data_IF_580638440266
#
_entry.id   IF_580638440266
#
_cell.length_a   1.000
_cell.length_b   1.000
_cell.length_c   1.000
_cell.angle_alpha   90.00
_cell.angle_beta   90.00
_cell.angle_gamma   90.00
#
_symmetry.space_group_name_H-M   'P 1'
#
loop_
_entity.id
_entity.type
_entity.pdbx_description
1 polymer ?
#
# COMPACT_ATOMS: atom_id res chain seq x y z
N UNK A 1 47.16 52.77 -0.89
CA UNK A 1 47.31 50.94 -0.23
C UNK A 1 45.88 51.13 0.57
N UNK A 2 44.54 50.50 0.12
CA UNK A 2 43.83 50.67 0.97
C UNK A 2 43.35 49.06 1.90
N UNK A 3 43.48 49.26 2.65
CA UNK A 3 43.15 47.87 3.63
C UNK A 3 41.57 47.39 3.61
N UNK A 4 41.32 46.22 3.56
CA UNK A 4 40.28 45.60 3.57
C UNK A 4 39.95 45.52 4.85
N UNK A 5 38.51 45.57 4.79
CA UNK A 5 37.16 45.95 5.92
C UNK A 5 36.98 44.19 6.03
N UNK A 6 37.42 43.98 7.28
CA UNK A 6 37.14 42.93 8.00
C UNK A 6 35.56 42.12 8.02
N UNK A 7 34.90 41.82 7.59
CA UNK A 7 33.74 41.70 7.95
C UNK A 7 33.39 40.69 8.97
N UNK A 8 32.73 41.56 10.30
CA UNK A 8 32.25 40.04 11.01
C UNK A 8 31.35 39.31 11.08
N UNK A 9 31.86 38.04 11.12
CA UNK A 9 30.90 37.22 11.06
C UNK A 9 30.87 37.09 12.59
N UNK A 10 29.35 37.46 12.34
CA UNK A 10 28.31 37.38 13.76
C UNK A 10 28.56 35.47 14.06
N UNK A 11 28.82 34.69 14.80
CA UNK A 11 28.72 33.75 15.62
C UNK A 11 27.13 33.07 16.18
N UNK A 12 26.18 32.16 15.80
CA UNK A 12 25.33 32.37 16.50
C UNK A 12 25.56 31.97 18.42
N UNK A 13 24.64 32.50 18.97
CA UNK A 13 24.46 32.18 20.41
C UNK A 13 24.16 30.49 20.44
N UNK A 14 24.52 30.18 21.76
CA UNK A 14 24.55 28.66 22.06
C UNK A 14 22.62 28.98 22.71
N UNK A 15 22.31 29.68 22.89
CA UNK A 15 20.49 30.04 23.23
C UNK A 15 19.68 30.17 22.16
N UNK A 16 20.40 30.53 21.06
CA UNK A 16 19.72 30.40 19.65
C UNK A 16 19.53 29.40 18.82
N UNK A 17 20.64 28.67 19.26
CA UNK A 17 20.42 27.45 19.02
C UNK A 17 19.44 26.33 19.75
N UNK A 18 19.79 26.16 20.94
CA UNK A 18 19.08 26.03 21.81
C UNK A 18 17.19 26.23 21.53
N UNK A 19 16.78 27.18 20.87
CA UNK A 19 16.08 27.91 21.00
C UNK A 19 15.09 27.16 19.86
N UNK A 20 16.09 27.26 18.58
CA UNK A 20 15.70 26.50 17.15
C UNK A 20 15.39 25.30 17.10
N UNK A 21 16.26 24.23 17.99
CA UNK A 21 16.12 23.12 18.22
C UNK A 21 14.55 22.38 19.07
N UNK A 22 14.37 23.28 19.86
CA UNK A 22 13.05 23.29 20.69
C UNK A 22 12.05 23.63 19.52
N UNK A 23 12.09 24.68 18.71
CA UNK A 23 11.02 24.72 17.52
C UNK A 23 10.89 24.24 16.99
N UNK A 24 11.98 23.38 16.05
CA UNK A 24 12.41 22.09 15.44
C UNK A 24 11.79 20.83 16.15
N UNK A 25 11.61 20.60 17.15
CA UNK A 25 11.19 19.25 17.95
C UNK A 25 10.01 19.51 18.11
N UNK A 26 9.19 20.55 18.55
CA UNK A 26 7.73 20.58 18.17
C UNK A 26 6.71 20.56 17.05
N UNK A 27 7.30 21.20 16.19
CA UNK A 27 7.14 20.98 14.66
C UNK A 27 7.34 19.48 14.09
N UNK A 28 8.15 18.83 14.70
CA UNK A 28 8.50 17.73 13.91
C UNK A 28 7.12 16.55 15.00
N UNK A 29 7.25 16.84 15.69
CA UNK A 29 6.25 16.33 16.85
C UNK A 29 4.60 16.16 16.16
N UNK A 30 4.31 17.24 15.75
CA UNK A 30 2.60 17.15 14.55
C UNK A 30 3.34 16.65 13.79
N UNK A 31 4.18 17.02 13.04
CA UNK A 31 4.29 16.46 11.34
C UNK A 31 4.25 15.50 11.59
N UNK A 32 4.89 14.63 12.55
CA UNK A 32 5.39 12.98 12.23
C UNK A 32 4.13 12.45 11.73
N UNK A 33 2.93 12.13 12.80
CA UNK A 33 1.63 11.79 12.81
C UNK A 33 0.98 11.95 11.45
N UNK A 34 0.59 13.35 11.09
CA UNK A 34 0.24 13.35 10.12
C UNK A 34 0.79 13.01 8.79
N UNK A 35 1.98 13.01 8.70
CA UNK A 35 3.05 11.50 7.64
C UNK A 35 2.78 10.81 7.27
N UNK A 36 2.71 9.52 8.48
CA UNK A 36 2.18 8.15 8.32
C UNK A 36 0.89 8.46 7.93
N UNK A 37 -0.10 8.69 8.69
CA UNK A 37 -1.37 8.43 8.13
C UNK A 37 -1.75 8.71 6.40
N UNK A 38 -0.84 9.99 5.51
CA UNK A 38 -0.97 9.44 4.18
C UNK A 38 -0.12 8.55 3.51
N UNK A 39 0.81 8.00 4.52
CA UNK A 39 1.30 6.82 3.60
C UNK A 39 0.52 5.96 3.61
N UNK A 40 -0.26 5.83 4.50
CA UNK A 40 -1.45 4.28 4.87
C UNK A 40 -2.16 4.68 3.45
N UNK A 41 -2.86 5.65 3.58
CA UNK A 41 -3.68 6.08 2.62
C UNK A 41 -3.14 5.99 1.04
N UNK A 42 -2.09 6.00 0.69
CA UNK A 42 -1.17 6.16 -0.74
C UNK A 42 -1.32 4.44 -1.12
N UNK A 43 -0.98 3.77 0.05
CA UNK A 43 -0.24 2.05 -0.01
C UNK A 43 -1.97 1.42 -0.35
N UNK A 44 -2.49 2.28 0.51
CA UNK A 44 -4.10 1.68 0.49
C UNK A 44 -4.46 2.39 -1.26
N UNK A 45 -4.52 3.28 -1.60
CA UNK A 45 -5.12 3.15 -2.96
C UNK A 45 -4.19 2.72 -3.97
N UNK A 46 -3.12 2.51 -4.16
CA UNK A 46 -2.09 1.36 -4.59
C UNK A 46 -2.46 -0.41 -4.76
N UNK A 47 -2.97 -0.63 -2.94
CA UNK A 47 -3.91 -1.56 -3.31
C UNK A 47 -5.22 -2.17 -3.58
N UNK A 48 -5.92 -0.97 -3.64
CA UNK A 48 -7.10 -0.70 -4.83
C UNK A 48 -7.32 -0.66 -6.16
N UNK A 49 -5.37 -0.21 -6.36
CA UNK A 49 -5.80 0.06 -7.83
C UNK A 49 -4.91 -1.42 -8.37
N UNK A 50 -4.20 -2.01 -8.04
CA UNK A 50 -3.78 -3.63 -7.89
C UNK A 50 -4.92 -4.25 -7.90
N UNK A 51 -6.05 -4.38 -7.13
CA UNK A 51 -7.00 -4.85 -7.14
C UNK A 51 -7.99 -4.92 -8.41
N UNK A 52 -8.37 -3.73 -8.75
CA UNK A 52 -9.09 -3.45 -10.51
C UNK A 52 -8.01 -3.73 -11.31
N UNK A 53 -6.76 -4.03 -11.44
CA UNK A 53 -5.85 -4.46 -12.60
C UNK A 53 -5.93 -5.77 -12.65
N UNK A 54 -5.91 -6.65 -11.23
CA UNK A 54 -6.11 -7.97 -11.31
C UNK A 54 -7.59 -8.81 -11.65
N UNK A 55 -8.62 -7.53 -11.31
CA UNK A 55 -9.77 -7.88 -11.70
C UNK A 55 -10.06 -7.95 -13.29
N UNK A 56 -9.74 -6.60 -13.94
CA UNK A 56 -9.65 -6.84 -15.55
C UNK A 56 -8.20 -7.79 -16.20
N UNK A 57 -7.61 -8.24 -15.77
CA UNK A 57 -6.58 -9.85 -16.04
C UNK A 57 -8.00 -10.75 -15.76
N UNK A 58 -8.53 -11.25 -14.68
CA UNK A 58 -9.65 -12.31 -14.47
C UNK A 58 -10.82 -11.84 -15.45
N UNK A 59 -11.00 -10.76 -15.61
CA UNK A 59 -12.13 -10.61 -16.68
C UNK A 59 -12.08 -11.15 -17.91
N UNK A 60 -10.73 -10.87 -18.18
CA UNK A 60 -9.59 -11.50 -20.01
C UNK A 60 -9.50 -12.68 -19.97
N UNK A 61 -9.30 -13.31 -18.41
CA UNK A 61 -8.72 -14.98 -18.37
C UNK A 61 -10.18 -15.25 -18.70
N UNK A 62 -11.53 -14.92 -18.15
CA UNK A 62 -12.57 -15.53 -17.91
C UNK A 62 -13.33 -15.49 -19.34
N UNK A 63 -13.15 -14.69 -20.20
CA UNK A 63 -13.57 -14.34 -21.70
C UNK A 63 -12.70 -15.93 -22.41
N UNK A 64 -11.75 -15.86 -22.33
CA UNK A 64 -10.94 -17.04 -23.18
C UNK A 64 -11.30 -18.52 -22.16
N UNK A 65 -11.44 -18.79 -20.80
CA UNK A 65 -11.44 -20.35 -20.43
C UNK A 65 -13.18 -20.51 -19.65
N UNK A 66 -13.85 -19.45 -19.66
CA UNK A 66 -15.65 -19.30 -19.13
C UNK A 66 -15.02 -19.81 -17.33
N UNK A 67 -14.33 -19.35 -16.66
CA UNK A 67 -13.61 -19.82 -15.05
C UNK A 67 -12.86 -18.62 -15.02
N UNK A 68 -12.73 -18.10 -13.88
CA UNK A 68 -11.54 -17.30 -12.81
C UNK A 68 -10.81 -18.20 -12.75
N UNK A 69 -9.60 -17.40 -12.23
CA UNK A 69 -8.67 -18.33 -11.87
C UNK A 69 -8.60 -18.34 -10.02
N UNK A 70 -8.04 -18.65 -9.51
CA UNK A 70 -7.14 -18.93 -8.02
C UNK A 70 -6.22 -18.41 -8.29
N UNK A 71 -5.31 -17.88 -7.35
CA UNK A 71 -4.13 -17.72 -7.08
C UNK A 71 -4.01 -17.15 -5.97
N UNK A 72 -2.48 -17.33 -5.41
CA UNK A 72 -1.63 -16.59 -4.43
C UNK A 72 -0.46 -16.70 -4.67
N UNK A 73 0.40 -16.00 -3.35
CA UNK A 73 1.92 -15.75 -3.11
C UNK A 73 2.17 -17.49 -3.33
N UNK A 74 1.92 -18.49 -2.93
CA UNK A 74 2.65 -20.00 -3.50
C UNK A 74 1.82 -20.58 -4.64
N UNK A 75 1.08 -20.38 -5.32
CA UNK A 75 0.79 -20.79 -6.83
C UNK A 75 1.92 -21.26 -6.93
N UNK A 76 1.87 -23.07 -7.38
CA UNK A 76 2.75 -23.09 -8.21
C UNK A 76 2.19 -24.01 -9.97
N UNK A 77 1.60 -23.07 -10.00
CA UNK A 77 0.78 -23.75 -11.40
C UNK A 77 1.08 -22.45 -12.03
N UNK A 78 1.53 -22.82 -13.58
CA UNK A 78 2.29 -21.50 -14.59
C UNK A 78 1.18 -20.43 -14.53
N UNK A 79 -0.06 -20.97 -14.54
CA UNK A 79 -1.32 -19.91 -14.85
C UNK A 79 -1.33 -18.51 -13.46
N UNK A 80 -1.24 -19.39 -12.46
CA UNK A 80 -1.58 -18.63 -11.15
C UNK A 80 -0.61 -17.40 -11.17
N UNK A 81 0.90 -18.05 -11.99
CA UNK A 81 2.11 -17.38 -11.53
C UNK A 81 1.75 -15.76 -12.65
N UNK A 82 1.27 -15.81 -13.53
CA UNK A 82 0.62 -15.29 -14.23
C UNK A 82 0.53 -13.56 -13.67
N UNK A 83 -0.26 -13.91 -12.46
CA UNK A 83 -0.94 -13.31 -11.43
C UNK A 83 -0.12 -12.44 -10.45
N UNK A 84 -0.18 -11.05 -10.51
CA UNK A 84 0.85 -10.52 -9.58
C UNK A 84 -0.18 -10.60 -8.26
N UNK A 85 0.85 -11.22 -7.05
CA UNK A 85 0.01 -11.23 -5.41
C UNK A 85 0.62 -10.77 -4.67
N UNK A 86 1.16 -9.09 -5.26
CA UNK A 86 1.35 -8.13 -4.12
C UNK A 86 0.71 -6.90 -4.85
N UNK A 87 1.01 -5.86 -3.61
CA UNK A 87 0.28 -4.41 -4.24
C UNK A 87 1.81 -3.83 -4.80
N UNK A 88 1.62 -3.00 -5.56
CA UNK A 88 2.74 -2.12 -6.25
C UNK A 88 3.69 -2.54 -7.40
N UNK A 89 4.68 -1.86 -7.76
CA UNK A 89 5.53 -1.84 -8.59
C UNK A 89 6.34 -3.33 -9.10
N UNK A 90 6.31 -3.78 -10.41
CA UNK A 90 6.72 -4.97 -10.30
C UNK A 90 8.41 -4.84 -10.23
N UNK A 91 9.15 -5.93 -9.97
CA UNK A 91 10.26 -5.92 -9.77
C UNK A 91 11.08 -6.82 -8.51
N UNK A 92 12.42 -6.83 -8.48
CA UNK A 92 13.08 -8.49 -7.88
C UNK A 92 12.82 -8.31 -6.53
N UNK A 93 12.34 -6.89 -5.53
CA UNK A 93 12.08 -6.69 -4.20
C UNK A 93 10.63 -6.17 -4.27
N UNK A 94 9.80 -6.46 -5.63
CA UNK A 94 8.40 -5.65 -5.53
C UNK A 94 7.39 -6.12 -4.30
N UNK A 95 7.79 -7.28 -4.22
CA UNK A 95 6.55 -8.47 -3.25
C UNK A 95 6.83 -7.07 -1.69
N UNK A 96 8.06 -7.71 -1.23
CA UNK A 96 9.15 -7.54 0.07
C UNK A 96 8.66 -5.82 0.45
N UNK A 97 8.20 -5.08 -0.06
CA UNK A 97 8.29 -3.51 -0.24
C UNK A 97 6.84 -3.06 -0.48
N UNK A 98 6.14 -3.78 -0.78
CA UNK A 98 4.68 -4.21 -0.69
C UNK A 98 3.84 -3.95 0.31
N UNK A 99 2.53 -2.95 0.55
CA UNK A 99 2.12 -2.96 1.62
C UNK A 99 1.20 -4.29 1.58
N UNK A 100 0.55 -5.04 0.56
CA UNK A 100 -0.58 -5.54 0.61
C UNK A 100 0.07 -7.32 -0.24
N UNK A 101 -0.31 -8.29 0.40
CA UNK A 101 -0.45 -9.40 -0.35
C UNK A 101 -2.08 -9.99 -0.79
N UNK A 102 -1.88 -9.88 -2.16
CA UNK A 102 -3.03 -10.15 -3.08
C UNK A 102 -3.52 -11.72 -3.12
N UNK A 103 -4.46 -12.05 -3.23
CA UNK A 103 -4.53 -13.82 -3.12
C UNK A 103 -6.61 -13.42 -4.58
N UNK A 104 -6.25 -14.54 -5.33
CA UNK A 104 -8.17 -14.88 -5.73
C UNK A 104 -8.07 -16.36 -5.21
N UNK A 105 -9.84 -16.21 -4.94
CA UNK A 105 -10.59 -17.81 -4.42
C UNK A 105 -12.00 -17.10 -5.06
N UNK A 106 -12.70 -18.18 -4.79
CA UNK A 106 -14.47 -18.24 -5.02
C UNK A 106 -14.75 -17.52 -4.01
N UNK A 107 -15.88 -16.62 -4.27
CA UNK A 107 -16.37 -16.08 -3.67
C UNK A 107 -17.31 -17.46 -2.76
N UNK A 108 -17.55 -16.87 -1.29
CA UNK A 108 -18.87 -17.69 -0.25
C UNK A 108 -19.50 -18.43 -1.29
N UNK A 109 -20.02 -19.39 -1.02
CA UNK A 109 -21.08 -20.42 -1.51
C UNK A 109 -21.12 -20.35 -3.20
N UNK A 110 -19.93 -20.27 -3.60
CA UNK A 110 -20.21 -20.28 -5.10
C UNK A 110 -18.79 -20.73 -5.56
N UNK A 111 -19.21 -21.16 -6.61
CA UNK A 111 -17.95 -21.68 -7.59
C UNK A 111 -17.20 -20.49 -8.81
N UNK A 112 -15.90 -21.03 -8.05
CA UNK A 112 -15.18 -20.27 -9.04
C UNK A 112 -15.40 -19.69 -10.55
N UNK A 113 -16.06 -20.67 -11.22
CA UNK A 113 -17.05 -19.81 -12.53
C UNK A 113 -17.82 -19.03 -12.37
N UNK A 114 -18.64 -18.92 -11.20
CA UNK A 114 -19.47 -17.95 -11.21
C UNK A 114 -19.14 -16.68 -10.77
N UNK A 115 -18.23 -16.61 -9.58
CA UNK A 115 -17.79 -15.64 -9.20
C UNK A 115 -16.49 -16.05 -8.32
N UNK A 116 -15.29 -14.65 -8.25
CA UNK A 116 -13.99 -14.57 -8.24
C UNK A 116 -13.83 -13.80 -7.21
N UNK A 117 -13.42 -13.78 -5.88
CA UNK A 117 -12.87 -12.74 -4.70
C UNK A 117 -11.95 -12.20 -4.98
N UNK A 118 -11.20 -11.37 -4.78
CA UNK A 118 -9.66 -10.94 -4.91
C UNK A 118 -9.85 -10.46 -3.51
N UNK A 119 -8.72 -10.73 -2.08
CA UNK A 119 -8.44 -9.73 -1.47
C UNK A 119 -7.00 -9.23 -1.35
N UNK A 120 -7.10 -7.83 -1.21
CA UNK A 120 -5.52 -7.50 -0.27
C UNK A 120 -5.19 -7.50 1.13
N UNK A 121 -4.62 -8.06 1.98
CA UNK A 121 -4.15 -7.98 3.48
C UNK A 121 -2.80 -7.39 3.09
N UNK A 122 -3.21 -6.66 4.92
CA UNK A 122 -1.89 -5.79 4.89
C UNK A 122 -1.25 -6.50 5.56
N UNK A 123 0.23 -6.18 5.03
CA UNK A 123 1.57 -6.83 6.34
C UNK A 123 1.47 -8.32 6.75
N UNK A 124 1.45 -8.79 5.82
CA UNK A 124 1.93 -10.36 5.95
C UNK A 124 3.40 -9.93 5.73
N UNK A 125 3.88 -11.57 6.16
CA UNK A 125 5.20 -11.76 6.00
C UNK A 125 5.83 -12.32 4.45
N UNK A 126 5.18 -12.00 3.74
CA UNK A 126 5.19 -12.68 2.36
C UNK A 126 5.42 -10.90 1.85
N UNK A 127 5.40 -9.82 2.14
CA UNK A 127 4.96 -8.61 1.99
C UNK A 127 5.97 -7.46 3.21
N UNK A 128 5.73 -6.06 3.12
CA UNK A 128 6.25 -5.59 4.51
C UNK A 128 5.42 -5.68 5.45
N UNK A 129 6.17 -6.75 6.16
CA UNK A 129 5.31 -6.99 7.90
C UNK A 129 5.25 -6.15 8.73
N UNK A 130 5.48 -4.81 8.81
CA UNK A 130 5.41 -3.66 9.41
C UNK A 130 4.25 -3.08 9.10
N UNK A 131 3.60 -2.76 7.74
CA UNK A 131 2.41 -2.17 7.19
C UNK A 131 1.45 -2.29 8.15
N UNK A 132 0.76 -1.55 8.42
CA UNK A 132 -0.45 -1.80 9.16
C UNK A 132 -1.76 -0.73 8.19
N UNK A 133 -2.58 -1.63 8.21
CA UNK A 133 -4.04 -0.44 7.65
C UNK A 133 -5.10 -0.41 8.79
N UNK A 134 -5.18 -0.07 9.97
CA UNK A 134 -5.85 -0.24 11.09
C UNK A 134 -7.32 0.05 11.00
N UNK A 135 -7.28 1.06 10.05
CA UNK A 135 -8.49 1.61 9.76
C UNK A 135 -9.54 0.73 8.51
N UNK A 136 -9.05 0.54 7.24
CA UNK A 136 -9.04 -0.39 6.28
C UNK A 136 -8.93 -2.13 6.27
N UNK A 137 -8.33 -2.08 7.08
CA UNK A 137 -7.96 -3.66 7.28
C UNK A 137 -7.61 -4.98 5.70
N UNK A 138 -8.22 -5.77 5.62
CA UNK A 138 -8.15 -6.36 4.24
C UNK A 138 -9.22 -5.70 3.05
N UNK A 139 -8.76 -5.03 2.28
CA UNK A 139 -9.39 -5.05 0.42
C UNK A 139 -9.91 -6.24 0.14
N UNK A 140 -11.30 -5.97 -0.01
CA UNK A 140 -11.97 -7.31 -1.13
C UNK A 140 -12.46 -6.64 -2.31
N UNK A 141 -12.25 -7.45 -3.34
CA UNK A 141 -13.22 -6.82 -4.38
C UNK A 141 -13.51 -7.98 -5.42
N UNK A 142 -15.45 -8.08 -5.51
CA UNK A 142 -15.92 -9.36 -6.27
C UNK A 142 -15.89 -9.43 -7.60
N UNK A 143 -16.03 -9.72 -8.38
CA UNK A 143 -16.07 -10.31 -9.82
C UNK A 143 -17.67 -9.23 -10.03
N UNK A 144 -18.58 -9.58 -9.07
CA UNK A 144 -20.09 -8.61 -9.44
C UNK A 144 -19.91 -6.94 -9.25
N UNK A 145 -18.51 -6.52 -8.84
CA UNK A 145 -18.27 -5.17 -8.44
C UNK A 145 -18.45 -4.81 -6.74
N UNK A 146 -18.88 -5.59 -6.30
CA UNK A 146 -18.66 -5.25 -4.50
C UNK A 146 -17.66 -5.68 -3.91
N UNK A 147 -17.48 -4.15 -3.23
CA UNK A 147 -16.30 -3.67 -2.92
C UNK A 147 -16.42 -3.69 -1.65
N UNK A 148 -15.18 -4.43 -0.66
CA UNK A 148 -15.43 -4.35 1.53
C UNK A 148 -14.35 -4.20 1.50
N UNK A 149 -14.36 -3.47 3.17
CA UNK A 149 -13.19 -3.97 3.88
C UNK A 149 -13.55 -4.71 5.38
N UNK A 150 -12.13 -5.36 5.93
CA UNK A 150 -12.43 -5.38 7.26
C UNK A 150 -12.37 -4.99 8.15
N UNK A 151 -11.49 -3.70 8.48
CA UNK A 151 -11.43 -2.63 9.08
C UNK A 151 -12.84 -1.80 9.93
N UNK A 152 -12.94 -1.04 10.77
CA UNK A 152 -13.92 -0.32 10.62
C UNK A 152 -14.32 0.88 10.45
N UNK A 153 -13.53 1.64 9.76
CA UNK A 153 -13.92 2.88 8.55
C UNK A 153 -14.97 3.04 7.99
N UNK A 154 -15.54 3.33 8.10
CA UNK A 154 -17.14 3.71 6.72
C UNK A 154 -16.27 3.96 5.55
N UNK A 155 -15.16 4.18 4.91
CA UNK A 155 -14.69 5.06 3.91
C UNK A 155 -13.51 4.42 3.27
N UNK A 156 -13.73 3.34 2.97
CA UNK A 156 -11.51 2.28 2.75
C UNK A 156 -11.71 2.28 1.28
N UNK A 157 -12.68 2.75 0.41
CA UNK A 157 -12.77 2.69 -1.28
C UNK A 157 -12.87 3.93 -1.44
N UNK A 158 -11.98 4.48 -2.67
CA UNK A 158 -12.84 5.32 -3.54
C UNK A 158 -13.67 5.02 -4.27
#
# INVERSE_FOLDING_TARGET
MASPALKNTAGFSLIELLAALVIVALLLALAVPAYRGHIVRAKRVQGQATLLKLMQQQERYYSQNNTYLAFSAGSDDAQGQQFQWWSGEEGEDGAARSAYEIDASACPEMAIKQCVLLRARPGTTRVDAQFQDADCGTLTLRSTGERGSSGPAARCWL
#
